data_IF_401043785925
#
_entry.id   IF_401043785925
#
_cell.length_a   1.000
_cell.length_b   1.000
_cell.length_c   1.000
_cell.angle_alpha   90.00
_cell.angle_beta   90.00
_cell.angle_gamma   90.00
#
_symmetry.space_group_name_H-M   'P 1'
#
loop_
_entity.id
_entity.type
_entity.pdbx_description
1 polymer ?
#
# COMPACT_ATOMS: atom_id res chain seq x y z
N UNK A 1 17.91 5.24 -4.75
CA UNK A 1 16.38 4.70 -4.56
C UNK A 1 15.37 5.60 -4.08
N UNK A 2 14.46 4.76 -4.63
CA UNK A 2 12.84 5.91 -3.29
C UNK A 2 12.69 4.37 -2.07
N UNK A 3 12.15 5.36 -1.18
CA UNK A 3 11.77 4.54 0.01
C UNK A 3 10.32 4.52 -0.07
N UNK A 4 10.20 3.43 0.36
CA UNK A 4 8.62 2.97 0.43
C UNK A 4 7.84 2.60 1.74
N UNK A 5 6.67 3.69 1.71
CA UNK A 5 6.22 3.02 3.64
C UNK A 5 5.29 2.39 3.80
N UNK A 6 4.92 1.89 4.73
CA UNK A 6 3.93 1.13 4.66
C UNK A 6 2.78 1.21 5.89
N UNK A 7 1.51 1.98 5.93
CA UNK A 7 0.35 1.88 6.83
C UNK A 7 0.10 0.07 7.08
N UNK A 8 0.69 -0.62 7.87
CA UNK A 8 0.08 -1.88 8.12
C UNK A 8 -0.68 -2.01 9.27
N UNK A 9 -0.82 -3.75 9.25
CA UNK A 9 -1.86 -4.07 10.22
C UNK A 9 -2.93 -3.80 10.34
N UNK A 10 -4.01 -3.44 9.10
CA UNK A 10 -4.71 -3.36 8.47
C UNK A 10 -5.46 -4.70 7.37
N UNK A 11 -5.20 -6.00 7.72
CA UNK A 11 -4.74 -6.62 9.21
C UNK A 11 -3.20 -7.04 9.26
N UNK A 12 -2.76 -7.51 9.71
CA UNK A 12 -1.41 -7.89 10.63
C UNK A 12 -0.91 -8.92 9.13
N UNK A 13 -1.37 -9.80 8.55
CA UNK A 13 -0.90 -11.17 7.88
C UNK A 13 -1.00 -10.76 6.75
N UNK A 14 -2.18 -9.55 6.28
CA UNK A 14 -2.37 -8.90 4.91
C UNK A 14 -0.94 -7.91 4.78
N UNK A 15 -0.26 -7.25 5.65
CA UNK A 15 0.96 -6.58 5.48
C UNK A 15 2.29 -7.72 5.55
N UNK A 16 2.22 -8.69 6.20
CA UNK A 16 3.21 -9.64 6.06
C UNK A 16 2.89 -10.23 4.35
N UNK A 17 1.96 -10.52 3.98
CA UNK A 17 2.18 -11.02 2.52
C UNK A 17 2.20 -10.09 1.20
N UNK A 18 1.65 -8.85 1.74
CA UNK A 18 2.14 -7.78 0.84
C UNK A 18 3.85 -7.53 1.07
N UNK A 19 4.75 -7.56 2.17
CA UNK A 19 6.09 -7.62 2.20
C UNK A 19 6.99 -8.72 1.49
N UNK A 20 6.26 -9.77 1.80
CA UNK A 20 6.50 -11.07 0.98
C UNK A 20 6.35 -10.88 -0.46
N UNK A 21 5.48 -10.34 -0.90
CA UNK A 21 5.29 -10.10 -2.13
C UNK A 21 5.79 -8.94 -2.87
N UNK A 22 6.15 -8.10 -2.45
CA UNK A 22 7.57 -7.41 -3.13
C UNK A 22 8.77 -7.76 -3.07
N UNK A 23 8.95 -8.63 -1.48
CA UNK A 23 10.64 -8.83 -2.21
C UNK A 23 10.58 -9.95 -3.17
N UNK A 24 9.16 -11.27 -3.84
CA UNK A 24 9.42 -11.74 -4.76
C UNK A 24 9.61 -11.34 -5.78
N UNK A 25 8.22 -10.02 -6.14
CA UNK A 25 8.24 -9.11 -7.66
C UNK A 25 9.86 -8.72 -7.37
N UNK A 26 10.50 -8.32 -6.11
CA UNK A 26 11.70 -7.18 -6.91
C UNK A 26 12.91 -8.08 -7.72
N UNK A 27 12.92 -8.09 -9.06
CA UNK A 27 14.37 -8.68 -9.66
C UNK A 27 15.52 -7.90 -8.88
N UNK A 28 16.55 -8.60 -7.93
CA UNK A 28 17.68 -8.55 -7.45
C UNK A 28 18.05 -9.42 -7.32
N UNK A 29 19.46 -9.40 -7.50
CA UNK A 29 20.46 -9.99 -7.34
C UNK A 29 21.42 -10.01 -6.32
N UNK A 30 20.96 -8.98 -5.58
CA UNK A 30 21.71 -8.97 -3.73
C UNK A 30 20.39 -8.22 -3.44
N UNK A 31 21.17 -8.12 -1.74
CA UNK A 31 20.21 -7.64 -0.87
C UNK A 31 19.81 -5.76 -1.27
N UNK A 32 21.24 -5.63 -1.67
CA UNK A 32 20.86 -4.00 -1.97
C UNK A 32 20.34 -3.75 -3.27
N UNK A 33 19.80 -4.32 -3.76
CA UNK A 33 18.95 -4.55 -4.84
C UNK A 33 17.00 -4.45 -4.68
N UNK A 34 16.98 -5.05 -3.57
CA UNK A 34 15.66 -4.64 -2.95
C UNK A 34 15.55 -3.26 -2.53
N UNK A 35 14.02 -3.31 -2.50
CA UNK A 35 13.38 -1.82 -2.17
C UNK A 35 13.74 -1.42 -1.09
N UNK A 36 14.41 -0.31 -0.46
CA UNK A 36 14.08 0.19 1.05
C UNK A 36 12.56 0.25 1.67
N UNK A 37 11.89 -0.01 2.50
CA UNK A 37 10.90 -0.16 3.39
C UNK A 37 10.89 0.51 4.69
N UNK A 38 9.60 1.08 4.94
CA UNK A 38 9.65 1.18 6.30
C UNK A 38 7.88 0.82 6.49
N UNK A 39 7.39 -0.19 7.24
CA UNK A 39 6.45 -0.59 7.70
C UNK A 39 5.97 -0.50 9.17
N UNK A 40 5.04 0.25 9.38
CA UNK A 40 3.69 0.73 10.94
C UNK A 40 3.29 -0.29 10.65
N UNK A 41 3.54 -1.29 11.17
CA UNK A 41 2.32 -2.38 11.73
C UNK A 41 1.29 -1.80 12.99
N UNK A 42 0.76 -1.49 12.65
CA UNK A 42 -0.43 -1.22 13.57
C UNK A 42 -1.74 -1.58 13.70
N UNK A 43 -1.74 -2.77 14.50
CA UNK A 43 -2.97 -3.46 14.07
C UNK A 43 -4.21 -2.68 15.43
N UNK A 44 -4.10 -1.96 16.48
CA UNK A 44 -4.58 -1.02 17.08
C UNK A 44 -5.62 -0.25 16.38
N UNK A 45 -5.74 -0.03 14.82
CA UNK A 45 -6.09 0.91 14.33
C UNK A 45 -7.62 0.46 14.37
N UNK A 46 -8.72 1.05 14.53
CA UNK A 46 -10.10 0.69 14.40
C UNK A 46 -10.74 -0.49 13.28
N UNK A 47 -11.73 -0.92 13.42
CA UNK A 47 -12.22 -1.78 12.33
C UNK A 47 -12.55 -0.82 11.30
N UNK A 48 -12.15 -0.83 9.94
CA UNK A 48 -12.57 0.22 8.97
C UNK A 48 -13.53 -0.62 8.16
N UNK A 49 -14.72 -1.38 8.27
CA UNK A 49 -15.85 -2.29 7.53
C UNK A 49 -16.65 -1.71 8.60
N UNK A 50 -16.40 -2.17 10.31
CA UNK A 50 -17.23 -1.59 11.32
C UNK A 50 -18.12 -0.18 10.93
N UNK A 51 -16.79 0.67 10.93
CA UNK A 51 -17.11 2.10 10.70
C UNK A 51 -17.66 2.65 9.52
N UNK A 52 -17.29 2.11 8.81
CA UNK A 52 -18.07 2.05 6.97
C UNK A 52 -19.69 1.71 7.16
N UNK A 53 -19.79 0.80 7.44
CA UNK A 53 -20.99 0.43 7.96
C UNK A 53 -22.29 0.83 8.84
N UNK A 54 -21.50 2.19 9.62
CA UNK A 54 -22.02 2.64 10.68
C UNK A 54 -21.89 1.65 12.15
N UNK A 55 -21.46 1.03 11.95
CA UNK A 55 -22.07 -0.22 13.40
C UNK A 55 -20.97 0.46 14.35
N UNK A 56 -19.77 0.85 14.05
CA UNK A 56 -18.80 1.32 15.15
C UNK A 56 -18.55 2.80 14.96
N UNK A 57 -18.28 3.55 15.93
CA UNK A 57 -17.84 4.66 16.29
C UNK A 57 -16.74 4.99 16.51
N UNK A 58 -15.68 4.09 16.38
CA UNK A 58 -14.19 4.51 16.62
C UNK A 58 -13.92 4.70 15.05
N UNK A 59 -13.32 6.15 14.92
CA UNK A 59 -12.34 6.10 13.70
C UNK A 59 -11.10 5.47 13.79
N UNK A 60 -10.90 5.00 12.15
CA UNK A 60 -9.65 4.68 11.52
C UNK A 60 -9.00 5.97 10.83
N UNK A 61 -9.48 6.14 10.40
CA UNK A 61 -9.07 7.89 10.55
C UNK A 61 -8.17 8.24 10.78
N UNK A 62 -8.27 9.05 12.01
CA UNK A 62 -7.62 9.54 12.68
C UNK A 62 -5.80 8.80 13.21
N UNK A 63 -5.96 7.20 13.80
CA UNK A 63 -4.83 6.39 13.58
C UNK A 63 -4.07 6.37 12.25
N UNK A 64 -4.87 6.18 11.37
CA UNK A 64 -4.11 6.13 10.18
C UNK A 64 -3.44 7.56 9.79
N UNK A 65 -3.68 8.84 9.55
CA UNK A 65 -3.33 9.66 9.55
C UNK A 65 -1.90 9.78 10.26
N UNK A 66 -2.11 9.42 11.48
CA UNK A 66 -1.10 9.69 12.38
C UNK A 66 0.46 9.23 12.19
N UNK A 67 0.17 7.51 11.43
CA UNK A 67 1.36 6.57 10.97
C UNK A 67 1.55 6.93 9.37
N UNK A 68 0.81 7.60 8.98
CA UNK A 68 1.00 8.17 7.60
C UNK A 68 1.84 9.77 7.80
N UNK A 69 1.77 10.39 8.76
CA UNK A 69 2.53 11.44 9.16
C UNK A 69 4.04 11.19 9.54
N UNK A 70 4.26 10.28 10.75
CA UNK A 70 5.59 9.07 11.29
C UNK A 70 6.28 9.12 9.96
N UNK A 71 5.54 8.03 8.74
CA UNK A 71 6.14 7.71 7.74
C UNK A 71 6.83 8.87 6.81
N UNK A 72 6.02 10.17 6.73
CA UNK A 72 6.63 10.84 6.04
C UNK A 72 7.70 11.88 6.95
N UNK A 73 8.02 11.78 8.11
CA UNK A 73 8.98 12.14 8.80
C UNK A 73 10.66 11.51 8.76
N UNK A 74 10.07 9.89 8.83
CA UNK A 74 11.02 9.22 8.32
C UNK A 74 11.75 9.06 7.21
N UNK A 75 11.09 10.36 6.31
CA UNK A 75 11.59 10.11 4.50
C UNK A 75 11.45 9.19 3.50
N UNK A 76 10.11 9.06 3.72
CA UNK A 76 9.49 8.22 2.79
C UNK A 76 8.88 9.13 1.33
N UNK A 77 9.18 8.29 0.73
CA UNK A 77 8.99 8.84 -0.99
C UNK A 77 7.56 9.18 -1.12
N UNK A 78 6.75 7.41 -1.02
CA UNK A 78 5.38 7.08 -1.27
C UNK A 78 5.44 6.41 -0.11
N UNK A 79 3.59 5.69 0.14
CA UNK A 79 2.92 5.28 1.38
C UNK A 79 1.81 4.49 0.43
N UNK A 80 2.30 3.01 0.85
CA UNK A 80 1.01 2.02 0.82
C UNK A 80 0.05 1.33 1.38
N UNK A 81 -1.00 1.15 1.51
CA UNK A 81 -1.97 1.22 2.45
C UNK A 81 -2.28 -0.46 1.93
N UNK A 82 -2.04 -1.93 2.65
CA UNK A 82 -2.41 -3.18 2.24
C UNK A 82 -3.12 -3.56 2.47
N UNK A 83 -4.78 -2.46 2.55
CA UNK A 83 -6.14 -2.90 2.33
C UNK A 83 -7.14 -2.36 2.21
N UNK A 84 -7.80 -2.75 1.17
CA UNK A 84 -8.92 -2.63 0.20
C UNK A 84 -9.82 -1.86 1.20
N UNK A 85 -10.48 -2.20 1.92
CA UNK A 85 -10.97 -1.15 2.79
C UNK A 85 -10.82 0.12 3.75
N UNK A 86 -9.65 -0.05 3.43
CA UNK A 86 -8.66 1.35 4.11
C UNK A 86 -8.76 2.76 3.09
N UNK A 87 -9.23 2.24 1.69
CA UNK A 87 -9.10 2.84 0.74
C UNK A 87 -10.30 4.07 0.66
N UNK A 88 -11.12 3.94 1.24
CA UNK A 88 -12.65 4.49 0.82
C UNK A 88 -12.26 5.39 2.02
N UNK A 89 -11.15 5.84 2.45
CA UNK A 89 -10.60 6.85 3.23
C UNK A 89 -9.62 7.67 2.48
N UNK A 90 -8.99 7.33 1.03
CA UNK A 90 -7.92 7.92 0.15
C UNK A 90 -7.93 9.05 -0.27
N UNK A 91 -9.26 10.04 -0.12
CA UNK A 91 -9.23 11.53 -0.36
C UNK A 91 -8.81 12.19 1.08
N UNK A 92 -8.99 11.83 1.88
CA UNK A 92 -9.10 12.24 3.18
C UNK A 92 -7.43 12.41 3.79
N UNK A 93 -6.80 11.13 3.69
CA UNK A 93 -6.13 10.55 3.48
C UNK A 93 -5.07 11.56 2.91
N UNK A 94 -5.06 11.71 1.49
CA UNK A 94 -3.93 12.11 0.62
C UNK A 94 -3.83 13.82 0.99
N UNK A 95 -5.03 13.95 1.42
CA UNK A 95 -5.75 15.76 2.12
C UNK A 95 -4.91 15.97 3.29
N UNK A 96 -4.23 15.24 4.09
CA UNK A 96 -3.79 14.78 5.73
C UNK A 96 -2.20 14.64 5.94
N UNK A 97 -2.09 13.68 4.86
CA UNK A 97 -0.65 13.18 4.45
C UNK A 97 0.22 13.65 3.21
N UNK A 98 1.06 14.39 3.99
CA UNK A 98 1.98 14.59 2.40
C UNK A 98 2.61 13.97 1.58
N UNK A 99 3.23 12.66 1.81
CA UNK A 99 4.03 11.93 0.72
C UNK A 99 2.27 11.36 0.34
N UNK A 100 2.81 10.99 -1.11
CA UNK A 100 1.65 10.73 -1.85
C UNK A 100 1.21 9.67 -1.57
N UNK A 101 -0.17 8.49 -1.54
CA UNK A 101 -0.46 7.84 -0.95
C UNK A 101 -0.56 6.75 -2.69
N UNK A 102 -0.32 5.39 -2.61
CA UNK A 102 -0.36 4.30 -3.93
C UNK A 102 -1.69 4.08 -3.81
N UNK A 103 -2.61 4.67 -4.78
CA UNK A 103 -3.91 4.39 -4.53
C UNK A 103 -3.98 2.75 -5.40
N UNK A 104 -4.36 1.88 -4.65
CA UNK A 104 -4.19 0.30 -4.71
C UNK A 104 -5.57 0.27 -6.01
N UNK A 105 -6.57 0.52 -5.74
CA UNK A 105 -7.68 0.47 -6.53
C UNK A 105 -8.02 0.87 -7.71
N UNK A 106 -7.48 2.44 -8.29
CA UNK A 106 -6.85 3.04 -9.13
C UNK A 106 -6.28 1.99 -9.89
N UNK A 107 -5.17 1.83 -9.19
CA UNK A 107 -3.91 1.32 -9.89
C UNK A 107 -4.27 -0.74 -10.90
N UNK A 108 -4.96 -1.09 -9.64
CA UNK A 108 -5.89 -2.25 -10.27
C UNK A 108 -6.57 -2.14 -11.56
N UNK A 109 -7.81 -0.68 -11.26
CA UNK A 109 -8.20 -0.54 -12.37
C UNK A 109 -7.37 -0.06 -13.64
N UNK A 110 -6.11 0.49 -13.58
CA UNK A 110 -5.48 0.76 -14.57
C UNK A 110 -4.99 -0.62 -15.41
N UNK A 111 -4.05 -1.51 -14.88
CA UNK A 111 -3.83 -2.33 -15.49
C UNK A 111 -4.75 -3.47 -15.94
N UNK A 112 -6.03 -3.61 -15.41
CA UNK A 112 -7.23 -4.21 -15.92
C UNK A 112 -7.16 -3.87 -17.44
N UNK A 113 -7.56 -2.68 -17.60
CA UNK A 113 -7.39 -2.00 -18.99
C UNK A 113 -6.48 -1.94 -19.67
N UNK A 114 -5.35 -2.42 -19.43
CA UNK A 114 -4.11 -2.27 -20.47
C UNK A 114 -3.95 -3.67 -20.50
N UNK A 115 -3.99 -4.82 -19.78
CA UNK A 115 -3.91 -6.18 -20.21
C UNK A 115 -4.52 -6.98 -21.13
N UNK A 116 -6.12 -6.07 -20.92
CA UNK A 116 -7.48 -6.54 -21.85
C UNK A 116 -7.63 -8.09 -21.75
N UNK A 117 -7.29 -8.94 -20.74
CA UNK A 117 -7.85 -9.98 -20.68
C UNK A 117 -7.14 -11.06 -19.24
N UNK A 118 -8.15 -11.45 -18.96
CA UNK A 118 -8.06 -12.38 -17.24
C UNK A 118 -7.74 -13.83 -17.53
N UNK A 119 -6.84 -13.99 -18.51
CA UNK A 119 -6.14 -15.27 -19.40
C UNK A 119 -4.51 -15.30 -18.76
N UNK A 120 -4.18 -14.66 -17.95
CA UNK A 120 -2.63 -14.50 -18.17
C UNK A 120 -2.23 -15.49 -16.76
N UNK A 121 -1.12 -16.51 -16.93
CA UNK A 121 -0.84 -17.77 -16.05
C UNK A 121 -0.36 -17.17 -14.48
N UNK A 122 0.49 -15.75 -14.53
CA UNK A 122 0.64 -14.80 -13.35
C UNK A 122 -0.35 -14.62 -12.34
N UNK A 123 -0.11 -14.52 -11.39
CA UNK A 123 -1.34 -14.09 -10.53
C UNK A 123 -1.22 -12.50 -10.46
N UNK A 124 -2.94 -12.25 -11.01
CA UNK A 124 -2.68 -11.02 -11.72
C UNK A 124 -2.31 -9.62 -10.63
N UNK A 125 -2.68 -10.02 -8.72
CA UNK A 125 -1.32 -9.00 -8.33
C UNK A 125 -0.64 -8.72 -8.22
N UNK A 126 0.04 -9.91 -8.86
CA UNK A 126 2.29 -9.48 -9.29
C UNK A 126 2.57 -9.10 -10.38
N UNK A 127 1.48 -8.59 -11.51
CA UNK A 127 2.16 -8.00 -12.62
C UNK A 127 1.20 -6.65 -12.33
N UNK A 128 0.17 -6.27 -11.85
CA UNK A 128 -0.41 -5.07 -11.72
C UNK A 128 1.03 -4.37 -10.59
N UNK A 129 1.40 -4.96 -9.59
CA UNK A 129 2.34 -4.11 -8.66
C UNK A 129 3.40 -3.66 -9.31
N UNK A 130 3.96 -4.98 -9.67
CA UNK A 130 5.52 -4.25 -10.98
C UNK A 130 5.65 -3.10 -11.32
N UNK A 131 4.17 -3.18 -12.14
CA UNK A 131 4.44 -1.73 -13.05
C UNK A 131 4.05 -0.51 -12.20
N UNK A 132 3.17 -0.84 -11.38
CA UNK A 132 3.18 0.78 -10.31
C UNK A 132 4.42 0.93 -9.73
N UNK A 133 5.02 0.19 -9.36
CA UNK A 133 6.51 0.37 -8.66
C UNK A 133 7.07 0.56 -9.65
N UNK A 134 7.59 0.36 -10.76
CA UNK A 134 8.34 0.34 -12.01
C UNK A 134 8.09 2.44 -12.22
N UNK A 135 6.54 2.69 -12.68
CA UNK A 135 6.28 3.82 -12.63
C UNK A 135 6.54 4.76 -11.69
N UNK A 136 7.04 4.28 -10.73
CA UNK A 136 6.98 5.32 -9.40
C UNK A 136 8.74 5.39 -9.00
N UNK A 137 9.41 4.79 -10.02
CA UNK A 137 11.08 4.28 -9.79
C UNK A 137 11.68 3.90 -8.41
N UNK A 138 10.56 2.68 -8.12
CA UNK A 138 11.08 2.27 -6.95
C UNK A 138 11.40 0.92 -7.34
N UNK A 139 11.46 0.47 -8.22
CA UNK A 139 11.89 -0.99 -9.20
C UNK A 139 12.69 -0.37 -10.15
N UNK A 140 13.96 -1.22 -10.41
CA UNK A 140 14.61 -0.98 -11.78
C UNK A 140 13.86 -1.16 -12.49
#
# INVERSE_FOLDING_TARGET
MKKLGVIGGLGPLATEYFYSLINKMTDANRDQDHIEMIIYSKPSIPDRTGYILGKSKENPIIPMIEVGRILGELGVDYIAIPCITGHNFYEVLASEIRVPIIHMVKETARELRVSGSWQRREPFTVSFFKRSLRSMELLP
#
